data_IF_086409941767
#
_entry.id   IF_086409941767
#
_cell.length_a   1.000
_cell.length_b   1.000
_cell.length_c   1.000
_cell.angle_alpha   90.00
_cell.angle_beta   90.00
_cell.angle_gamma   90.00
#
_symmetry.space_group_name_H-M   'P 1'
#
loop_
_entity.id
_entity.type
_entity.pdbx_description
1 polymer ?
#
# COMPACT_ATOMS: atom_id res chain seq x y z
N UNK A 1 -15.75 8.28 6.08
CA UNK A 1 -14.17 7.82 6.03
C UNK A 1 -14.20 6.75 5.35
N UNK A 2 -14.79 5.75 5.74
CA UNK A 2 -14.45 4.05 4.97
C UNK A 2 -15.18 3.71 3.26
N UNK A 3 -15.56 4.70 3.23
CA UNK A 3 -16.33 5.19 1.91
C UNK A 3 -15.02 6.06 0.75
N UNK A 4 -14.48 6.67 1.58
CA UNK A 4 -13.63 7.58 0.63
C UNK A 4 -11.85 6.48 0.67
N UNK A 5 -11.77 5.66 1.40
CA UNK A 5 -10.75 4.56 1.38
C UNK A 5 -10.89 3.65 -0.05
N UNK A 6 -12.26 3.30 0.13
CA UNK A 6 -12.76 2.15 -0.87
C UNK A 6 -12.66 2.99 -2.30
N UNK A 7 -13.08 4.23 -2.32
CA UNK A 7 -13.24 4.73 -3.67
C UNK A 7 -11.15 5.19 -3.94
N UNK A 8 -10.65 5.48 -3.46
CA UNK A 8 -9.11 5.91 -3.82
C UNK A 8 -8.12 4.61 -3.82
N UNK A 9 -9.05 3.38 -3.25
CA UNK A 9 -8.17 2.15 -3.25
C UNK A 9 -8.84 1.36 -4.98
N UNK A 10 -10.26 1.72 -5.40
CA UNK A 10 -10.86 1.24 -6.71
C UNK A 10 -9.85 2.32 -7.74
N UNK A 11 -9.49 3.38 -7.31
CA UNK A 11 -8.93 4.33 -8.76
C UNK A 11 -7.33 3.89 -8.70
N UNK A 12 -6.67 3.46 -7.33
CA UNK A 12 -5.65 2.68 -7.74
C UNK A 12 -5.63 1.39 -8.63
N UNK A 13 -5.83 0.85 -7.71
CA UNK A 13 -6.31 -0.62 -8.53
C UNK A 13 -6.45 -0.95 -10.13
N UNK A 14 -7.63 0.84 -10.62
CA UNK A 14 -8.04 0.73 -11.84
C UNK A 14 -6.68 1.27 -12.39
N UNK A 15 -5.49 1.70 -11.62
CA UNK A 15 -4.32 2.35 -12.31
C UNK A 15 -5.06 4.20 -12.91
N UNK A 16 -6.17 4.61 -12.61
CA UNK A 16 -6.42 5.92 -12.78
C UNK A 16 -5.56 6.49 -11.66
N UNK A 17 -5.06 6.03 -10.22
CA UNK A 17 -3.86 6.80 -9.77
C UNK A 17 -3.03 6.09 -9.68
N UNK A 18 -1.38 6.50 -10.32
CA UNK A 18 -0.56 6.04 -10.24
C UNK A 18 0.57 5.71 -8.89
N UNK A 19 0.14 6.98 -8.01
CA UNK A 19 1.01 7.17 -6.61
C UNK A 19 -0.20 6.61 -5.37
N UNK A 20 -0.03 6.47 -4.21
CA UNK A 20 -0.89 6.21 -3.25
C UNK A 20 -0.08 6.46 -1.82
N UNK A 21 -0.36 7.36 -1.25
CA UNK A 21 0.84 7.87 -0.10
C UNK A 21 -0.61 7.05 1.06
N UNK A 22 0.24 6.68 1.97
CA UNK A 22 -0.40 5.82 2.91
C UNK A 22 0.53 5.64 4.46
N UNK A 23 -0.49 6.09 5.15
CA UNK A 23 0.42 5.42 7.14
C UNK A 23 0.17 3.86 7.06
N UNK A 24 0.78 3.30 8.25
CA UNK A 24 0.60 2.18 8.48
C UNK A 24 -1.13 1.80 8.96
N UNK A 25 -1.56 2.96 9.51
CA UNK A 25 -2.70 2.90 10.21
C UNK A 25 -4.01 3.14 9.06
N UNK A 26 -3.60 3.59 8.04
CA UNK A 26 -4.40 4.10 6.98
C UNK A 26 -4.33 2.88 6.04
N UNK A 27 -2.95 2.06 6.08
CA UNK A 27 -2.98 0.59 5.40
C UNK A 27 -3.62 -0.74 5.88
N UNK A 28 -3.88 -0.82 7.28
CA UNK A 28 -4.22 -2.07 7.86
C UNK A 28 -5.73 -2.48 7.20
N UNK A 29 -5.93 -3.55 7.06
CA UNK A 29 -7.21 -4.09 5.92
C UNK A 29 -7.22 -3.36 4.41
N UNK A 30 -5.99 -2.85 3.83
CA UNK A 30 -6.14 -2.84 2.59
C UNK A 30 -5.01 -3.74 1.70
N UNK A 31 -5.72 -4.88 1.51
CA UNK A 31 -4.87 -5.84 0.24
C UNK A 31 -4.52 -5.16 -1.07
N UNK A 32 -3.29 -4.87 -1.33
CA UNK A 32 -2.64 -4.38 -2.46
C UNK A 32 -1.71 -5.01 -2.51
N UNK A 33 -1.74 -5.76 -3.76
CA UNK A 33 -0.73 -6.57 -4.49
C UNK A 33 -0.19 -6.10 -5.86
N UNK A 34 1.14 -6.52 -6.26
CA UNK A 34 1.50 -6.13 -7.69
C UNK A 34 1.88 -5.07 -7.98
N UNK A 35 2.06 -4.26 -6.89
CA UNK A 35 2.76 -2.88 -7.18
C UNK A 35 3.87 -2.83 -7.76
N UNK A 36 4.48 -2.08 -8.57
CA UNK A 36 5.82 -1.92 -8.80
C UNK A 36 7.12 -1.65 -8.00
N UNK A 37 6.97 -0.77 -7.34
CA UNK A 37 7.83 -0.25 -6.01
C UNK A 37 6.90 0.45 -5.14
N UNK A 38 7.67 0.02 -3.30
CA UNK A 38 7.39 0.48 -2.55
C UNK A 38 8.54 1.35 -2.09
N UNK A 39 8.09 2.56 -1.61
CA UNK A 39 9.10 3.49 -1.09
C UNK A 39 8.61 4.02 0.18
N UNK A 40 9.80 3.28 1.49
CA UNK A 40 9.37 4.04 2.59
C UNK A 40 9.99 5.11 3.08
N UNK A 41 9.44 6.16 3.51
CA UNK A 41 9.91 7.40 3.95
C UNK A 41 11.03 7.26 5.39
N UNK A 42 10.62 6.57 6.29
CA UNK A 42 10.81 6.65 7.30
C UNK A 42 10.84 5.18 8.00
N UNK A 43 11.84 4.28 8.51
CA UNK A 43 11.46 2.80 8.96
C UNK A 43 10.17 2.79 10.28
N UNK A 44 9.20 1.57 9.55
CA UNK A 44 8.18 1.49 10.57
C UNK A 44 8.31 0.75 12.13
N UNK A 45 7.84 1.16 13.17
CA UNK A 45 7.95 1.35 14.39
C UNK A 45 8.48 -0.33 14.80
N UNK A 46 7.68 -1.54 14.19
CA UNK A 46 8.50 -3.23 14.01
C UNK A 46 8.58 -3.70 12.75
N UNK A 47 9.46 -4.13 12.97
CA UNK A 47 10.41 -4.83 11.68
C UNK A 47 9.26 -5.81 11.05
N UNK A 48 8.23 -6.42 11.16
CA UNK A 48 7.14 -6.84 10.80
C UNK A 48 6.58 -5.88 9.64
N UNK A 49 6.38 -4.74 10.16
CA UNK A 49 5.59 -4.03 9.19
C UNK A 49 6.31 -3.72 8.28
N UNK A 50 7.57 -3.50 7.75
CA UNK A 50 8.66 -3.04 6.90
C UNK A 50 8.46 -4.32 6.25
N UNK A 51 8.71 -6.01 6.44
CA UNK A 51 8.40 -7.09 5.89
C UNK A 51 6.46 -6.78 4.91
N UNK A 52 5.74 -6.12 5.88
CA UNK A 52 4.40 -6.54 5.52
C UNK A 52 4.70 -5.43 3.76
N UNK A 53 5.11 -4.25 3.97
CA UNK A 53 4.94 -3.04 3.43
C UNK A 53 5.75 -3.37 2.23
N UNK A 54 7.12 -4.62 2.18
CA UNK A 54 7.96 -4.65 0.66
C UNK A 54 7.57 -5.19 0.11
N UNK A 55 6.56 -6.52 1.11
CA UNK A 55 6.10 -7.49 0.04
C UNK A 55 4.76 -6.91 -0.48
N UNK A 56 4.60 -5.80 -1.04
CA UNK A 56 3.35 -5.82 -1.68
C UNK A 56 4.53 -5.60 -3.03
N UNK A 57 5.16 -5.48 -3.16
CA UNK A 57 5.98 -5.38 -4.50
C UNK A 57 6.66 -7.22 -4.23
N UNK A 58 7.65 -7.64 -6.15
CA UNK A 58 8.23 -8.57 -5.90
C UNK A 58 7.64 -10.21 -6.23
N UNK A 59 6.43 -10.06 -6.01
CA UNK A 59 5.77 -11.26 -5.62
C UNK A 59 5.44 -12.08 -6.64
N UNK A 60 5.45 -11.54 -8.13
CA UNK A 60 5.57 -12.48 -9.69
C UNK A 60 6.68 -12.46 -10.25
N UNK A 61 7.61 -12.44 -10.17
CA UNK A 61 8.70 -12.07 -10.72
C UNK A 61 9.18 -13.34 -11.39
#
# INVERSE_FOLDING_TARGET
QQSQRDFTMNEFRRRQKIILIATDVAARGIDIQDIQFVINIDFPNQTEDYIHRIGRTGRNT
#
